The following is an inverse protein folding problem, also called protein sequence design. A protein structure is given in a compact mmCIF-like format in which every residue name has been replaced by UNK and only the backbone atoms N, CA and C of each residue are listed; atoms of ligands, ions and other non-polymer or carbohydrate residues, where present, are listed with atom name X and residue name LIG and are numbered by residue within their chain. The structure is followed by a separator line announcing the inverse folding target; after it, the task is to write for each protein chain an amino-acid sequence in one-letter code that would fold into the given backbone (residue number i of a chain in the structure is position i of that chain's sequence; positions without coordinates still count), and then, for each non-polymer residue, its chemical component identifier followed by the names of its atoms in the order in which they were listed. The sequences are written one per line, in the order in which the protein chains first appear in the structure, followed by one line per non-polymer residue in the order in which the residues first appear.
data_IF_593094932899
#
_entry.id   IF_593094932899
#
_cell.length_a   1.000
_cell.length_b   1.000
_cell.length_c   1.000
_cell.angle_alpha   90.00
_cell.angle_beta   90.00
_cell.angle_gamma   90.00
#
_symmetry.space_group_name_H-M   'P 1'
#
loop_
_entity.id
_entity.type
_entity.pdbx_description
1 polymer ?
#
# COMPACT_ATOMS: atom_id res chain seq x y z
N UNK A 1 10.29 -6.63 12.51
CA UNK A 1 9.43 -6.68 13.77
C UNK A 1 8.03 -7.31 13.52
N UNK A 2 7.76 -8.46 14.27
CA UNK A 2 6.54 -9.32 14.54
C UNK A 2 5.79 -8.55 15.35
N UNK A 3 5.06 -7.62 15.19
CA UNK A 3 3.88 -6.99 15.99
C UNK A 3 2.23 -8.28 16.00
N UNK A 4 3.23 -9.13 17.18
CA UNK A 4 2.04 -10.35 17.70
C UNK A 4 1.03 -9.41 18.25
N UNK A 5 0.07 -9.47 18.56
CA UNK A 5 -1.38 -9.01 19.14
C UNK A 5 -1.42 -10.47 20.07
N UNK A 6 -0.89 -10.85 20.93
CA UNK A 6 -1.39 -11.85 21.63
C UNK A 6 -2.29 -11.24 22.98
N UNK A 7 -3.31 -11.36 22.67
CA UNK A 7 -4.64 -11.07 23.69
C UNK A 7 -4.29 -12.14 24.85
N UNK A 8 -3.99 -11.82 25.45
CA UNK A 8 -3.93 -12.74 27.01
C UNK A 8 -5.67 -12.58 27.62
N UNK A 9 -6.31 -13.44 28.03
CA UNK A 9 -7.67 -13.81 28.58
C UNK A 9 -7.96 -13.05 29.32
N UNK A 10 -8.95 -12.29 29.42
CA UNK A 10 -8.97 -11.29 30.64
C UNK A 10 -10.03 -11.94 31.83
N UNK A 11 -9.29 -12.15 32.56
CA UNK A 11 -9.79 -11.88 34.26
C UNK A 11 -9.96 -10.52 34.50
N UNK A 12 -10.93 -9.99 34.27
CA UNK A 12 -11.92 -8.41 35.32
C UNK A 12 -12.42 -7.72 34.18
N UNK A 13 -14.06 -7.82 34.76
CA UNK A 13 -14.67 -6.85 33.90
C UNK A 13 -14.06 -5.50 32.90
N UNK A 14 -13.55 -5.95 32.20
CA UNK A 14 -13.46 -4.53 31.26
C UNK A 14 -14.96 -3.79 30.61
N UNK A 15 -14.31 -2.45 31.09
CA UNK A 15 -15.39 -1.49 30.72
C UNK A 15 -15.75 -1.55 28.94
N UNK A 16 -17.02 -1.62 28.69
CA UNK A 16 -17.38 -1.72 26.99
C UNK A 16 -16.23 -0.71 26.36
N UNK A 17 -15.94 -1.07 25.61
CA UNK A 17 -15.26 -0.63 24.46
C UNK A 17 -16.05 0.65 23.73
N UNK A 18 -15.54 1.79 24.64
CA UNK A 18 -16.41 3.31 23.90
C UNK A 18 -16.02 3.39 22.50
N UNK A 19 -17.17 3.53 21.67
CA UNK A 19 -17.34 4.26 20.52
C UNK A 19 -15.81 5.34 19.98
N UNK A 20 -15.29 5.27 18.98
CA UNK A 20 -14.45 5.44 18.64
C UNK A 20 -13.94 7.39 18.79
N UNK A 21 -13.03 6.98 19.31
CA UNK A 21 -12.12 8.50 19.53
C UNK A 21 -10.61 8.79 18.87
N UNK A 22 -10.62 8.99 18.02
CA UNK A 22 -9.56 10.33 17.66
C UNK A 22 -10.47 11.04 15.87
N UNK A 23 -10.85 12.16 16.50
CA UNK A 23 -11.24 12.68 15.05
C UNK A 23 -10.01 12.93 14.72
N UNK A 24 -9.84 13.04 13.54
CA UNK A 24 -9.10 13.24 12.16
C UNK A 24 -9.21 14.70 12.65
N UNK A 25 -7.63 15.66 11.99
CA UNK A 25 -7.79 17.04 12.15
C UNK A 25 -8.30 17.20 10.65
N UNK A 26 -9.22 17.89 10.94
CA UNK A 26 -10.39 18.48 10.08
C UNK A 26 -11.45 17.74 9.95
N UNK A 27 -11.91 16.95 10.30
CA UNK A 27 -12.19 15.60 9.88
C UNK A 27 -12.56 14.68 8.42
N UNK A 28 -11.25 14.80 7.93
CA UNK A 28 -10.88 14.75 6.58
C UNK A 28 -9.89 13.79 6.36
N UNK A 29 -10.05 12.39 5.68
CA UNK A 29 -8.40 11.77 6.17
C UNK A 29 -7.58 12.07 5.13
N UNK A 30 -8.28 12.94 3.95
CA UNK A 30 -7.02 13.67 2.49
C UNK A 30 -6.11 15.09 3.36
N UNK A 31 -6.42 15.06 4.34
CA UNK A 31 -6.33 16.53 5.04
C UNK A 31 -6.54 17.41 4.05
N UNK A 32 -6.23 18.77 4.80
CA UNK A 32 -5.95 20.04 4.18
C UNK A 32 -5.39 20.66 2.57
N UNK A 33 -6.15 21.20 1.80
CA UNK A 33 -5.77 21.10 0.27
C UNK A 33 -4.28 22.29 0.75
N UNK A 34 -3.47 21.97 0.45
CA UNK A 34 -1.71 22.24 -0.40
C UNK A 34 -0.91 21.95 1.02
N UNK A 35 -1.19 21.05 1.84
CA UNK A 35 -0.64 19.95 2.88
C UNK A 35 -0.09 18.71 2.51
N UNK A 36 0.04 18.73 0.93
CA UNK A 36 0.31 17.23 0.68
C UNK A 36 2.21 17.52 0.91
N UNK A 37 2.76 17.14 2.06
CA UNK A 37 4.06 16.71 2.37
C UNK A 37 4.53 15.47 1.83
N UNK A 38 3.55 14.65 1.56
CA UNK A 38 4.03 13.26 1.13
C UNK A 38 4.72 13.76 -0.61
N UNK A 39 4.10 14.38 -1.69
CA UNK A 39 4.07 14.51 -2.78
C UNK A 39 5.45 15.44 -2.75
N UNK A 40 5.44 16.78 -1.98
CA UNK A 40 7.04 17.29 -1.71
C UNK A 40 8.21 16.58 -1.48
N UNK A 41 7.68 15.71 -0.57
CA UNK A 41 8.92 14.93 -0.17
C UNK A 41 9.35 14.02 -1.16
N UNK A 42 8.43 13.33 -1.91
CA UNK A 42 8.95 12.86 -2.99
C UNK A 42 9.41 13.26 -4.25
N UNK A 43 9.20 14.23 -4.48
CA UNK A 43 9.61 15.32 -5.67
C UNK A 43 10.87 15.56 -5.07
N UNK A 44 11.45 15.84 -3.41
CA UNK A 44 12.54 16.02 -3.30
C UNK A 44 13.31 14.92 -3.52
N UNK A 45 12.70 13.99 -2.86
CA UNK A 45 14.01 12.99 -3.08
C UNK A 45 14.34 12.20 -4.43
N UNK A 46 13.29 12.97 -5.43
CA UNK A 46 13.89 12.44 -6.69
C UNK A 46 15.04 13.31 -7.46
N UNK A 47 15.05 14.67 -6.93
CA UNK A 47 16.00 15.31 -7.16
C UNK A 47 17.40 14.85 -6.84
N UNK A 48 17.11 14.23 -5.55
CA UNK A 48 18.61 13.95 -5.11
C UNK A 48 19.35 12.37 -5.57
N UNK A 49 17.68 11.84 -5.63
CA UNK A 49 18.10 10.36 -6.43
C UNK A 49 17.03 9.96 -7.08
N UNK A 50 17.29 10.17 -8.71
CA UNK A 50 16.56 9.78 -9.93
C UNK A 50 15.94 8.21 -9.67
N UNK A 51 16.96 7.46 -8.41
CA UNK A 51 16.43 5.90 -8.66
C UNK A 51 15.54 6.34 -7.85
N UNK A 52 14.96 6.59 -6.90
CA UNK A 52 14.23 6.21 -5.48
C UNK A 52 13.18 5.81 -5.79
N UNK A 53 12.76 4.67 -5.39
CA UNK A 53 11.80 3.60 -5.22
C UNK A 53 10.59 3.85 -4.15
N UNK A 54 9.33 4.65 -4.20
CA UNK A 54 8.33 4.27 -3.36
C UNK A 54 8.05 3.53 -2.33
N UNK A 55 8.24 1.92 -2.76
CA UNK A 55 8.03 1.17 -2.28
C UNK A 55 9.47 0.62 -1.70
N UNK A 56 10.56 1.20 -1.81
CA UNK A 56 11.85 0.56 -1.13
C UNK A 56 12.66 1.75 -1.40
N UNK A 57 12.96 2.49 0.14
CA UNK A 57 13.34 4.08 0.05
C UNK A 57 15.35 4.10 0.31
N UNK A 58 15.91 2.93 -0.06
CA UNK A 58 17.37 2.95 -0.44
C UNK A 58 17.68 2.59 -1.46
N UNK A 59 16.90 2.16 -2.60
CA UNK A 59 16.95 2.05 -3.80
C UNK A 59 17.60 3.44 -4.84
N UNK A 60 18.82 2.89 -5.02
CA UNK A 60 19.91 3.46 -5.80
C UNK A 60 19.85 2.76 -7.30
N UNK A 61 20.71 3.41 -8.19
CA UNK A 61 21.24 2.64 -9.44
C UNK A 61 22.13 1.93 -9.26
N UNK A 62 22.46 0.68 -9.94
CA UNK A 62 21.26 0.77 -10.91
C UNK A 62 20.12 0.46 -10.67
N UNK A 63 19.07 0.44 -11.27
CA UNK A 63 17.40 -0.06 -11.69
C UNK A 63 17.49 -1.59 -11.66
N UNK A 64 17.25 -2.55 -10.60
CA UNK A 64 17.29 -4.27 -10.90
C UNK A 64 16.16 -4.39 -11.55
N UNK A 65 16.44 -5.18 -12.44
CA UNK A 65 15.32 -6.12 -13.34
C UNK A 65 13.72 -6.44 -13.10
N UNK A 66 12.92 -5.89 -13.19
CA UNK A 66 11.54 -6.25 -12.98
C UNK A 66 10.93 -6.86 -14.45
N UNK A 67 10.55 -8.37 -14.22
CA UNK A 67 9.78 -9.38 -15.11
C UNK A 67 8.33 -8.37 -15.63
N UNK A 68 7.88 -7.39 -14.59
CA UNK A 68 6.46 -6.69 -14.93
C UNK A 68 7.27 -5.60 -15.52
N UNK A 69 8.01 -5.10 -15.17
CA UNK A 69 8.38 -3.72 -15.48
C UNK A 69 8.49 -2.37 -15.32
N UNK A 70 7.53 -2.79 -14.06
CA UNK A 70 7.59 -1.13 -13.25
C UNK A 70 7.96 -1.77 -11.79
N UNK A 71 9.46 -1.78 -11.77
CA UNK A 71 10.73 -1.99 -10.95
C UNK A 71 10.98 -0.81 -9.73
N UNK A 72 10.20 0.08 -9.31
CA UNK A 72 10.14 0.96 -8.74
C UNK A 72 9.14 2.25 -8.44
N UNK A 73 9.36 3.38 -8.39
CA UNK A 73 8.35 4.03 -8.61
C UNK A 73 7.83 4.27 -10.06
N UNK A 74 8.12 4.20 -11.00
CA UNK A 74 7.68 4.31 -12.64
C UNK A 74 8.03 3.07 -13.64
N UNK A 75 7.19 3.10 -14.30
CA UNK A 75 7.47 2.34 -15.26
C UNK A 75 8.52 2.09 -16.14
N UNK A 76 9.57 1.09 -16.46
CA UNK A 76 10.89 1.17 -16.73
C UNK A 76 10.84 -0.31 -17.35
N UNK A 77 10.80 -0.46 -18.53
CA UNK A 77 11.12 -1.45 -19.16
C UNK A 77 12.69 -1.97 -19.91
N UNK A 78 13.22 -2.68 -18.75
CA UNK A 78 14.83 -3.07 -19.03
C UNK A 78 14.65 -4.68 -20.17
N UNK A 79 13.74 -5.54 -20.18
CA UNK A 79 13.99 -6.92 -21.79
C UNK A 79 12.32 -6.48 -21.84
N UNK A 80 12.40 -6.30 -23.12
CA UNK A 80 10.86 -6.54 -24.59
C UNK A 80 11.36 -7.72 -24.94
N UNK A 81 10.26 -8.84 -24.90
CA UNK A 81 8.83 -8.44 -24.68
C UNK A 81 8.63 -8.57 -23.18
N UNK A 82 8.21 -8.11 -21.83
CA UNK A 82 8.00 -8.09 -20.58
C UNK A 82 7.23 -9.76 -20.83
N UNK A 83 8.10 -10.51 -19.39
CA UNK A 83 7.62 -11.81 -19.10
C UNK A 83 6.39 -12.27 -19.65
N UNK A 84 4.85 -11.94 -18.78
CA UNK A 84 3.73 -12.15 -19.22
C UNK A 84 3.36 -11.49 -20.88
N UNK A 85 4.08 -10.66 -21.40
CA UNK A 85 3.84 -10.18 -22.41
C UNK A 85 3.99 -11.01 -23.50
N UNK A 86 4.52 -11.99 -23.30
CA UNK A 86 5.05 -13.19 -24.27
C UNK A 86 4.08 -14.15 -24.85
N UNK A 87 4.69 -14.68 -26.41
CA UNK A 87 3.25 -15.11 -26.54
C UNK A 87 3.33 -16.34 -26.40
N UNK A 88 4.58 -17.37 -26.36
CA UNK A 88 4.28 -18.76 -25.75
C UNK A 88 3.86 -18.41 -24.21
N UNK A 89 4.19 -17.67 -23.26
CA UNK A 89 3.67 -17.87 -21.75
C UNK A 89 1.97 -17.42 -22.33
N UNK A 90 1.49 -16.61 -22.83
CA UNK A 90 -0.12 -16.31 -23.07
C UNK A 90 -0.63 -17.56 -23.32
N UNK A 91 0.03 -18.32 -24.23
CA UNK A 91 -0.74 -19.41 -24.81
C UNK A 91 -0.93 -20.45 -23.50
N UNK A 92 0.35 -20.22 -22.46
CA UNK A 92 0.57 -21.60 -21.82
C UNK A 92 -0.76 -20.82 -20.43
N UNK A 93 -0.94 -20.41 -20.80
CA UNK A 93 -1.86 -19.55 -18.87
C UNK A 93 -3.13 -19.40 -19.85
N UNK A 94 -3.42 -19.37 -21.26
CA UNK A 94 -4.62 -19.11 -22.15
C UNK A 94 -5.12 -17.63 -22.00
N UNK A 95 -4.62 -16.70 -21.31
CA UNK A 95 -4.09 -15.37 -21.63
C UNK A 95 -4.71 -14.87 -23.14
N UNK A 96 -5.17 -13.86 -23.78
CA UNK A 96 -5.15 -13.43 -24.98
C UNK A 96 -4.33 -12.84 -25.70
N UNK A 97 -3.96 -13.31 -26.70
CA UNK A 97 -2.54 -12.96 -27.34
C UNK A 97 -2.55 -11.83 -27.97
N UNK A 98 -3.40 -10.74 -28.45
CA UNK A 98 -3.82 -9.85 -28.86
C UNK A 98 -3.67 -8.42 -27.82
N UNK A 99 -3.99 -8.92 -26.70
CA UNK A 99 -4.14 -7.71 -25.38
C UNK A 99 -2.57 -7.82 -25.03
N UNK A 100 -1.73 -6.25 -24.70
CA UNK A 100 -0.93 -6.26 -24.27
C UNK A 100 -1.13 -6.58 -22.51
N UNK A 101 0.14 -6.79 -22.01
CA UNK A 101 0.16 -6.68 -20.34
C UNK A 101 0.94 -5.49 -19.98
N UNK A 102 0.29 -4.95 -19.04
CA UNK A 102 0.42 -3.72 -17.67
C UNK A 102 0.59 -4.18 -16.64
N UNK A 103 1.24 -3.54 -15.55
CA UNK A 103 0.89 -4.29 -13.77
C UNK A 103 -0.43 -3.29 -14.25
N UNK A 104 -0.37 -1.91 -14.27
CA UNK A 104 -1.64 -1.14 -13.39
C UNK A 104 -2.03 -0.70 -15.22
N UNK A 105 -3.38 -1.00 -14.86
CA UNK A 105 -4.74 -0.65 -15.84
C UNK A 105 -4.60 0.84 -16.54
N UNK A 106 -4.24 1.26 -16.81
CA UNK A 106 -3.99 2.63 -18.17
C UNK A 106 -5.42 2.92 -17.87
N UNK A 107 -6.87 2.58 -17.72
CA UNK A 107 -8.27 2.67 -17.61
C UNK A 107 -8.44 2.78 -16.10
N UNK A 108 -9.34 3.74 -15.34
CA UNK A 108 -9.61 3.26 -14.20
C UNK A 108 -10.32 2.29 -13.64
N UNK A 109 -9.95 1.37 -13.20
CA UNK A 109 -10.48 0.21 -12.73
C UNK A 109 -11.85 0.63 -12.10
N UNK A 110 -12.04 1.63 -11.33
CA UNK A 110 -12.91 2.37 -10.20
C UNK A 110 -13.29 3.53 -11.19
N UNK A 111 -14.68 3.32 -12.13
CA UNK A 111 -14.43 5.00 -12.97
C UNK A 111 -14.62 6.02 -12.69
N UNK A 112 -15.47 6.12 -11.48
CA UNK A 112 -16.56 7.21 -10.57
C UNK A 112 -15.66 7.05 -9.49
N UNK A 113 -14.35 6.33 -9.26
CA UNK A 113 -13.58 6.49 -7.60
C UNK A 113 -13.77 5.31 -6.76
N UNK A 114 -13.21 5.00 -5.20
CA UNK A 114 -14.26 4.47 -4.58
C UNK A 114 -14.24 5.09 -3.74
N UNK A 115 -15.95 5.21 -3.33
CA UNK A 115 -16.93 5.92 -2.54
C UNK A 115 -16.68 4.77 -1.00
N UNK A 116 -16.11 4.20 -0.68
CA UNK A 116 -16.02 3.44 0.52
C UNK A 116 -15.23 4.56 1.56
N UNK A 117 -15.42 4.45 2.75
CA UNK A 117 -14.89 5.20 3.90
C UNK A 117 -13.82 4.20 4.36
N UNK A 118 -12.83 4.84 5.00
CA UNK A 118 -11.57 4.45 5.02
C UNK A 118 -11.39 3.17 6.15
N UNK A 119 -10.86 1.84 6.14
CA UNK A 119 -11.66 0.26 6.49
C UNK A 119 -10.54 0.83 7.85
N UNK A 120 -9.48 0.80 7.77
CA UNK A 120 -8.90 1.31 8.88
C UNK A 120 -9.71 1.86 9.94
N UNK A 121 -10.55 3.22 9.75
CA UNK A 121 -11.30 3.73 10.60
C UNK A 121 -12.96 3.50 10.77
N UNK A 122 -13.50 2.00 10.12
CA UNK A 122 -14.69 1.36 9.69
C UNK A 122 -14.27 -0.33 10.44
N UNK A 123 -14.19 -1.10 9.69
CA UNK A 123 -14.38 -2.44 9.24
C UNK A 123 -12.95 -3.15 9.81
N UNK A 124 -11.78 -2.32 9.96
CA UNK A 124 -10.52 -3.06 11.04
C UNK A 124 -10.74 -3.52 12.03
N UNK A 125 -10.91 -2.62 13.02
CA UNK A 125 -11.26 -2.23 14.46
C UNK A 125 -12.42 -3.93 14.60
N UNK A 126 -12.90 -4.15 13.98
CA UNK A 126 -13.93 -5.17 14.51
C UNK A 126 -13.31 -6.84 13.73
N UNK A 127 -12.72 -6.85 12.95
CA UNK A 127 -11.60 -7.79 12.10
C UNK A 127 -10.99 -8.24 13.12
N UNK A 128 -10.04 -7.37 13.94
CA UNK A 128 -9.04 -7.80 14.90
C UNK A 128 -10.16 -7.57 15.83
N UNK A 129 -10.57 -7.50 16.68
CA UNK A 129 -11.45 -8.03 17.98
C UNK A 129 -12.44 -9.57 17.70
N UNK A 130 -12.82 -9.54 16.27
CA UNK A 130 -13.45 -10.65 15.53
C UNK A 130 -12.60 -12.38 15.41
N UNK A 131 -11.70 -11.47 15.15
CA UNK A 131 -10.61 -12.80 14.36
C UNK A 131 -10.27 -13.69 15.74
N UNK A 132 -9.75 -14.76 15.47
CA UNK A 132 -9.12 -15.69 16.01
C UNK A 132 -7.65 -15.22 16.35
N UNK A 133 -7.18 -15.00 14.78
CA UNK A 133 -5.87 -13.89 14.90
C UNK A 133 -5.95 -12.95 13.79
N UNK A 134 -5.31 -11.73 14.17
CA UNK A 134 -4.96 -10.60 12.81
C UNK A 134 -3.46 -10.96 12.85
N UNK A 135 -3.16 -10.61 11.79
CA UNK A 135 -1.55 -10.20 11.62
C UNK A 135 -1.80 -8.87 10.77
N UNK A 136 -1.17 -7.84 10.89
CA UNK A 136 -0.82 -6.63 10.09
C UNK A 136 0.87 -6.70 9.57
N UNK A 137 1.34 -6.72 8.32
CA UNK A 137 2.42 -6.74 8.23
C UNK A 137 2.72 -5.79 7.17
N UNK A 138 4.07 -4.52 7.80
CA UNK A 138 4.18 -3.68 7.33
C UNK A 138 5.90 -3.83 6.74
N UNK A 139 5.95 -3.47 5.41
CA UNK A 139 8.09 -3.20 5.31
C UNK A 139 8.65 -1.86 5.69
N UNK A 140 9.74 -1.69 6.56
CA UNK A 140 10.17 -0.56 7.29
C UNK A 140 10.70 0.38 6.33
N UNK A 141 10.58 -0.11 4.98
CA UNK A 141 11.24 0.88 3.98
C UNK A 141 10.43 1.37 2.71
N UNK A 142 9.44 0.85 2.78
CA UNK A 142 7.89 1.25 2.46
C UNK A 142 7.75 3.06 2.94
N UNK A 143 7.81 3.94 1.64
CA UNK A 143 7.19 5.01 1.62
C UNK A 143 5.85 5.24 0.99
N UNK A 144 5.63 4.51 0.36
CA UNK A 144 4.51 4.86 -0.15
C UNK A 144 3.04 4.36 0.89
N UNK A 145 3.57 3.33 1.69
CA UNK A 145 2.63 2.79 3.09
C UNK A 145 3.70 2.96 4.40
N UNK A 146 3.47 4.28 5.19
CA UNK A 146 4.43 4.86 6.35
C UNK A 146 3.93 3.26 7.18
N UNK A 147 5.06 2.72 7.72
CA UNK A 147 4.99 1.67 8.67
C UNK A 147 4.39 2.45 10.15
N UNK A 148 4.82 3.83 10.38
CA UNK A 148 4.55 4.25 11.75
C UNK A 148 3.28 4.96 11.75
N UNK A 149 2.65 5.42 10.38
CA UNK A 149 1.12 5.37 10.42
C UNK A 149 0.51 4.41 10.68
N UNK A 150 1.03 3.51 9.94
CA UNK A 150 0.04 1.91 10.23
C UNK A 150 0.38 1.82 11.80
N UNK A 151 0.99 1.86 12.30
CA UNK A 151 1.23 2.07 14.13
C UNK A 151 0.39 2.49 14.84
N UNK A 152 0.16 4.30 14.10
CA UNK A 152 -0.69 5.28 14.78
C UNK A 152 -2.44 4.73 14.72
N UNK A 153 -2.47 3.98 13.71
CA UNK A 153 -3.98 3.61 13.66
C UNK A 153 -4.32 2.40 14.17
N UNK A 154 -3.20 1.44 14.95
CA UNK A 154 -3.88 0.27 15.67
C UNK A 154 -3.79 0.82 16.83
N UNK A 155 -3.40 1.70 17.61
CA UNK A 155 -3.05 1.76 18.69
C UNK A 155 -4.07 2.10 19.57
N UNK A 156 -4.71 1.18 19.08
CA UNK A 156 -6.28 1.51 20.41
C UNK A 156 -6.56 0.27 21.19
#
# INVERSE_FOLDING_TARGET
MKLVVTQTTPTSTSPILRKACCPLPGNNPEGPRGCDLWDEIFDAALLVNPAFNIYRIFDTFPILWDVLGFPGSFEQIQVSPLYFDREDVKRAIHAPTSVKWTECSEQRVFPRGDGSLPPALTVLPNVIEKSERSVIVHGLADYILIAEGTRIVIQK
#
